data_IF_457707299112
#
_entry.id   IF_457707299112
#
_cell.length_a   1.000
_cell.length_b   1.000
_cell.length_c   1.000
_cell.angle_alpha   90.00
_cell.angle_beta   90.00
_cell.angle_gamma   90.00
#
_symmetry.space_group_name_H-M   'P 1'
#
loop_
_entity.id
_entity.type
_entity.pdbx_description
1 polymer ?
#
# COMPACT_ATOMS: atom_id res chain seq x y z
N UNK A 1 5.91 0.18 -6.92
CA UNK A 1 4.73 -1.15 -6.24
C UNK A 1 5.00 -2.47 -6.19
N UNK A 2 5.33 -3.27 -7.53
CA UNK A 2 5.70 -4.21 -8.32
C UNK A 2 7.56 -4.11 -7.81
N UNK A 3 8.52 -5.07 -7.64
CA UNK A 3 9.43 -5.18 -8.02
C UNK A 3 9.93 -5.39 -8.98
N UNK A 4 11.47 -4.14 -9.46
CA UNK A 4 11.16 -4.10 -10.55
C UNK A 4 11.95 -5.71 -11.81
N UNK A 5 12.45 -6.67 -10.70
CA UNK A 5 12.42 -7.66 -11.13
C UNK A 5 12.00 -9.02 -10.78
N UNK A 6 11.08 -8.69 -9.71
CA UNK A 6 10.42 -9.86 -9.09
C UNK A 6 8.93 -9.39 -8.80
N UNK A 7 7.83 -9.69 -10.07
CA UNK A 7 7.24 -9.56 -10.57
C UNK A 7 5.69 -9.74 -9.06
N UNK A 8 6.74 -10.99 -8.64
CA UNK A 8 5.12 -11.51 -7.53
C UNK A 8 5.88 -10.69 -5.79
N UNK A 9 6.42 -9.39 -5.82
CA UNK A 9 6.93 -9.12 -4.69
C UNK A 9 7.00 -7.42 -4.53
N UNK A 10 6.80 -7.15 -3.56
CA UNK A 10 6.54 -5.22 -3.50
C UNK A 10 8.37 -4.60 -2.95
N UNK A 11 8.24 -3.58 -3.04
CA UNK A 11 9.27 -2.96 -2.97
C UNK A 11 9.09 -1.81 -1.15
N UNK A 12 9.09 -2.95 -0.25
CA UNK A 12 9.22 -2.54 1.39
C UNK A 12 10.25 -3.40 2.01
N UNK A 13 10.42 -3.27 2.82
CA UNK A 13 10.99 -2.88 4.23
C UNK A 13 10.78 -2.57 5.39
N UNK A 14 10.72 -3.57 6.52
CA UNK A 14 11.02 -3.36 7.97
C UNK A 14 12.32 -3.10 8.73
N UNK A 15 12.48 -2.27 9.60
CA UNK A 15 13.11 -1.68 10.36
C UNK A 15 13.37 -2.75 12.20
N UNK A 16 14.00 -3.69 11.92
CA UNK A 16 13.85 -4.56 13.65
C UNK A 16 14.82 -4.21 14.56
N UNK A 17 14.61 -3.66 15.76
CA UNK A 17 15.64 -4.08 16.69
C UNK A 17 15.23 -4.63 18.15
N UNK A 18 15.53 -5.67 18.73
CA UNK A 18 15.50 -6.23 19.36
C UNK A 18 14.04 -6.83 19.55
N UNK A 19 13.84 -7.67 18.61
CA UNK A 19 12.29 -8.26 18.06
C UNK A 19 11.61 -7.43 18.11
N UNK A 20 11.24 -5.87 17.73
CA UNK A 20 10.83 -4.99 17.76
C UNK A 20 10.38 -4.06 16.05
N UNK A 21 9.38 -4.25 15.79
CA UNK A 21 9.65 -3.46 14.27
C UNK A 21 9.21 -1.75 15.12
N UNK A 22 10.74 -0.97 14.10
CA UNK A 22 10.50 -0.19 14.99
C UNK A 22 10.14 1.09 13.68
N UNK A 23 10.41 0.45 12.41
CA UNK A 23 10.07 1.27 11.18
C UNK A 23 9.56 0.28 9.90
N UNK A 24 8.80 1.15 9.04
CA UNK A 24 7.97 0.40 7.95
C UNK A 24 8.09 1.41 6.96
N UNK A 25 8.97 1.10 5.71
CA UNK A 25 9.30 1.99 4.60
C UNK A 25 8.90 1.32 3.14
N UNK A 26 8.43 1.69 2.38
CA UNK A 26 7.51 1.36 0.86
C UNK A 26 7.71 2.91 0.20
N UNK A 27 8.00 1.75 -1.19
CA UNK A 27 8.04 2.46 -2.54
C UNK A 27 6.61 2.93 -2.52
N UNK A 28 5.57 4.00 -2.52
CA UNK A 28 4.25 4.28 -2.60
C UNK A 28 3.69 3.88 -3.73
N UNK A 29 2.39 2.97 -3.87
CA UNK A 29 1.83 3.22 -5.02
C UNK A 29 1.16 4.37 -5.61
N UNK A 30 1.62 4.60 -6.72
CA UNK A 30 0.65 5.69 -7.58
C UNK A 30 0.04 5.68 -8.88
N UNK A 31 -0.04 4.00 -9.12
CA UNK A 31 -0.76 3.71 -10.19
C UNK A 31 -2.08 3.29 -9.81
N UNK A 32 -3.46 4.53 -10.48
CA UNK A 32 -4.44 4.69 -9.97
C UNK A 32 -4.92 3.30 -9.83
N UNK A 33 -4.99 2.46 -11.59
CA UNK A 33 -5.58 1.38 -11.54
C UNK A 33 -5.43 -0.08 -10.88
N UNK A 34 -4.21 0.02 -10.42
CA UNK A 34 -3.39 -0.93 -9.29
C UNK A 34 -4.20 -0.86 -8.07
N UNK A 35 -4.24 0.58 -7.77
CA UNK A 35 -4.66 1.09 -6.16
C UNK A 35 -6.09 0.44 -6.11
N UNK A 36 -6.97 1.22 -7.29
CA UNK A 36 -8.21 0.35 -7.31
C UNK A 36 -8.72 -1.51 -7.03
N UNK A 37 -8.05 -1.70 -7.58
CA UNK A 37 -8.17 -3.51 -7.44
C UNK A 37 -7.49 -4.18 -6.05
N UNK A 38 -6.74 -2.99 -5.13
CA UNK A 38 -6.40 -2.95 -4.22
C UNK A 38 -7.45 -2.87 -3.12
N UNK A 39 -8.34 -1.59 -3.19
CA UNK A 39 -9.33 -1.25 -2.79
C UNK A 39 -10.26 -2.33 -2.84
N UNK A 40 -10.91 -2.82 -3.73
CA UNK A 40 -11.89 -4.00 -4.11
C UNK A 40 -11.59 -5.19 -3.29
N UNK A 41 -10.02 -5.54 -3.51
CA UNK A 41 -9.65 -6.48 -2.39
C UNK A 41 -10.02 -6.55 -0.90
N UNK A 42 -9.33 -5.58 -0.75
CA UNK A 42 -10.29 -4.97 0.86
C UNK A 42 -11.10 -5.40 1.07
N UNK A 43 -12.09 -4.05 0.50
CA UNK A 43 -13.63 -4.62 0.55
C UNK A 43 -13.97 -5.96 0.57
N UNK A 44 -13.31 -6.97 -0.30
CA UNK A 44 -13.75 -8.27 -0.10
C UNK A 44 -13.32 -9.07 1.29
N UNK A 45 -12.08 -8.91 1.62
CA UNK A 45 -11.57 -8.89 3.06
C UNK A 45 -12.26 -8.21 4.26
N UNK A 46 -12.84 -7.34 3.90
CA UNK A 46 -13.52 -6.77 5.00
C UNK A 46 -14.90 -7.59 5.41
N UNK A 47 -15.49 -7.96 3.81
CA UNK A 47 -16.93 -8.64 3.92
C UNK A 47 -16.24 -9.98 4.60
N UNK A 48 -15.62 -11.07 4.38
CA UNK A 48 -15.28 -12.00 5.15
C UNK A 48 -14.85 -11.75 6.63
N UNK A 49 -15.10 -10.48 7.83
CA UNK A 49 -14.29 -10.27 8.55
C UNK A 49 -13.24 -10.06 9.02
N UNK A 50 -12.27 -9.66 8.16
CA UNK A 50 -11.28 -9.11 8.22
C UNK A 50 -11.22 -7.38 9.05
N UNK A 51 -11.41 -7.13 10.21
CA UNK A 51 -11.69 -5.96 10.55
C UNK A 51 -10.64 -5.07 10.17
N UNK A 52 -9.21 -5.21 10.06
CA UNK A 52 -8.34 -4.40 9.69
C UNK A 52 -8.01 -4.15 8.35
N UNK A 53 -9.39 -4.57 7.69
CA UNK A 53 -9.02 -4.36 6.35
C UNK A 53 -9.53 -2.41 6.04
N UNK A 54 -8.52 -1.95 5.28
CA UNK A 54 -9.16 -0.33 4.99
C UNK A 54 -10.12 -0.90 4.10
N UNK A 55 -11.00 0.68 4.59
CA UNK A 55 -11.70 1.12 3.69
C UNK A 55 -11.36 1.79 2.68
N UNK A 56 -12.42 1.94 1.74
CA UNK A 56 -12.04 2.91 0.03
C UNK A 56 -12.14 4.30 0.39
N UNK A 57 -11.51 5.11 0.57
CA UNK A 57 -11.30 6.53 0.44
C UNK A 57 -11.24 7.03 -1.19
N UNK A 58 -12.43 7.10 -1.18
CA UNK A 58 -12.43 7.82 -2.64
C UNK A 58 -12.02 9.11 -3.10
N UNK A 59 -11.55 10.12 -1.78
CA UNK A 59 -11.03 11.37 -2.38
C UNK A 59 -9.47 10.93 -2.50
N UNK A 60 -8.76 10.00 -1.65
CA UNK A 60 -7.66 9.47 -2.08
C UNK A 60 -7.57 9.46 -2.74
N UNK A 61 -8.27 8.50 -3.63
CA UNK A 61 -8.32 8.03 -4.96
C UNK A 61 -8.47 8.96 -6.10
N UNK A 62 -9.71 9.81 -5.68
CA UNK A 62 -8.91 11.05 -7.08
C UNK A 62 -7.71 12.09 -6.50
N UNK A 63 -7.03 11.74 -5.80
CA UNK A 63 -5.88 12.84 -5.33
C UNK A 63 -4.87 11.59 -6.64
N UNK A 64 -4.48 10.94 -6.39
CA UNK A 64 -3.73 10.05 -7.26
C UNK A 64 -3.96 10.26 -8.62
N UNK A 65 -5.35 10.66 -9.27
CA UNK A 65 -5.34 10.63 -10.70
C UNK A 65 -4.86 12.14 -11.12
N UNK A 66 -4.43 13.68 -10.04
CA UNK A 66 -3.99 14.47 -10.72
C UNK A 66 -2.58 13.74 -10.85
N UNK A 67 -2.44 12.42 -10.38
CA UNK A 67 -0.33 12.48 -10.56
C UNK A 67 0.31 12.66 -9.22
N UNK A 68 0.64 11.56 -8.58
CA UNK A 68 1.96 11.68 -7.76
C UNK A 68 2.98 10.97 -8.25
N UNK A 69 3.91 11.68 -8.38
CA UNK A 69 5.30 11.23 -8.34
C UNK A 69 5.98 10.11 -7.83
N UNK A 70 7.14 9.76 -7.89
CA UNK A 70 7.31 8.49 -7.46
C UNK A 70 7.77 9.17 -6.37
N UNK A 71 7.26 8.26 -5.11
CA UNK A 71 7.43 8.46 -3.32
C UNK A 71 7.72 7.82 -2.74
N UNK A 72 7.92 7.82 -1.60
CA UNK A 72 8.96 6.64 -0.77
C UNK A 72 8.32 7.13 0.25
N UNK A 73 7.49 6.35 1.12
CA UNK A 73 6.87 6.59 2.36
C UNK A 73 7.67 5.74 3.29
N UNK A 74 7.68 6.33 5.06
CA UNK A 74 8.54 5.92 5.93
C UNK A 74 7.80 6.73 6.90
N UNK A 75 7.76 5.20 8.05
CA UNK A 75 7.21 5.72 9.49
C UNK A 75 8.03 5.06 10.55
N UNK A 76 8.06 5.70 11.37
CA UNK A 76 8.72 5.49 13.03
C UNK A 76 8.00 5.27 14.37
#
# INVERSE_FOLDING_TARGET
FIHRSLHSLRKRFELFVCYKELCNVYNELNDRLVQGEIFELQAKNKLVGYDEAQTIDKNNCKAFEYGLPPTVNWSI
#
